data_IF_297302454881
#
_entry.id   IF_297302454881
#
_cell.length_a   1.000
_cell.length_b   1.000
_cell.length_c   1.000
_cell.angle_alpha   90.00
_cell.angle_beta   90.00
_cell.angle_gamma   90.00
#
_symmetry.space_group_name_H-M   'P 1'
#
loop_
_entity.id
_entity.type
_entity.pdbx_description
1 polymer ?
#
# COMPACT_ATOMS: atom_id res chain seq x y z
N UNK A 1 5.75 -6.64 -28.98
CA UNK A 1 4.11 -6.06 -28.26
C UNK A 1 4.07 -6.61 -27.04
N UNK A 2 4.79 -5.97 -25.88
CA UNK A 2 4.89 -6.29 -24.57
C UNK A 2 5.24 -5.45 -23.60
N UNK A 3 4.04 -4.13 -23.26
CA UNK A 3 4.14 -2.78 -22.71
C UNK A 3 2.83 -2.61 -21.68
N UNK A 4 2.37 -3.41 -21.58
CA UNK A 4 1.03 -3.73 -21.02
C UNK A 4 0.91 -4.50 -19.90
N UNK A 5 1.58 -4.87 -19.30
CA UNK A 5 1.86 -6.04 -18.54
C UNK A 5 2.35 -5.53 -17.10
N UNK A 6 2.75 -5.20 -16.98
CA UNK A 6 3.68 -4.08 -15.75
C UNK A 6 2.58 -3.06 -15.10
N UNK A 7 2.42 -2.07 -16.02
CA UNK A 7 1.13 -1.17 -15.31
C UNK A 7 -0.18 -1.69 -15.10
N UNK A 8 -0.80 -2.83 -16.30
CA UNK A 8 -2.11 -3.87 -14.97
C UNK A 8 -1.56 -3.79 -13.60
N UNK A 9 -0.57 -4.51 -13.94
CA UNK A 9 -0.16 -5.27 -12.48
C UNK A 9 0.25 -4.33 -11.42
N UNK A 10 0.26 -3.29 -11.95
CA UNK A 10 0.84 -1.86 -10.76
C UNK A 10 -0.43 -1.21 -10.30
N UNK A 11 -1.41 -1.47 -11.39
CA UNK A 11 -2.88 -0.91 -11.02
C UNK A 11 -3.17 -1.97 -9.93
N UNK A 12 -3.31 -3.02 -10.29
CA UNK A 12 -3.91 -4.12 -9.21
C UNK A 12 -3.17 -4.00 -8.05
N UNK A 13 -2.14 -3.84 -7.96
CA UNK A 13 -1.44 -3.71 -6.82
C UNK A 13 -1.92 -2.43 -5.93
N UNK A 14 -2.25 -1.73 -6.61
CA UNK A 14 -2.53 -0.75 -5.96
C UNK A 14 -4.16 -0.57 -5.39
N UNK A 15 -4.62 -1.01 -5.88
CA UNK A 15 -5.85 -1.30 -5.97
C UNK A 15 -6.64 -2.55 -4.51
N UNK A 16 -5.26 -3.56 -4.50
CA UNK A 16 -5.27 -4.58 -3.66
C UNK A 16 -4.80 -3.83 -2.35
N UNK A 17 -3.56 -2.71 -2.47
CA UNK A 17 -3.06 -2.50 -0.75
C UNK A 17 -3.80 -1.50 -0.65
N UNK A 18 -4.96 -0.68 -1.55
CA UNK A 18 -6.13 0.28 -1.14
C UNK A 18 -7.00 -0.76 -0.36
N UNK A 19 -7.84 -1.67 -0.74
CA UNK A 19 -8.64 -2.47 -0.10
C UNK A 19 -7.96 -3.29 1.30
N UNK A 20 -6.78 -3.42 1.24
CA UNK A 20 -6.06 -3.87 2.35
C UNK A 20 -6.17 -2.70 3.40
N UNK A 21 -5.94 -1.45 2.92
CA UNK A 21 -5.91 -0.58 4.00
C UNK A 21 -6.77 -0.39 4.85
N UNK A 22 -8.12 -0.36 3.98
CA UNK A 22 -9.50 0.17 4.38
C UNK A 22 -10.54 -1.55 4.99
N UNK A 23 -9.97 -2.06 4.81
CA UNK A 23 -10.19 -3.66 5.64
C UNK A 23 -9.45 -3.71 6.93
N UNK A 24 -7.90 -3.33 7.79
CA UNK A 24 -7.66 -2.97 8.53
C UNK A 24 -8.36 -2.28 9.44
N UNK A 25 -8.86 -0.73 8.97
CA UNK A 25 -9.43 0.43 9.61
C UNK A 25 -10.64 -0.03 9.94
N UNK A 26 -11.31 -0.87 9.53
CA UNK A 26 -12.61 -1.71 9.63
C UNK A 26 -12.83 -2.33 10.96
N UNK A 27 -11.51 -2.93 11.68
CA UNK A 27 -11.61 -3.71 12.52
C UNK A 27 -11.19 -5.33 12.90
N UNK A 28 -9.88 -5.08 11.85
CA UNK A 28 -8.79 -6.26 11.50
C UNK A 28 -9.65 -7.58 11.29
N UNK A 29 -10.03 -7.68 10.03
CA UNK A 29 -10.34 -9.21 9.92
C UNK A 29 -9.70 -9.60 8.28
N UNK A 30 -8.99 -9.56 9.05
CA UNK A 30 -7.05 -10.52 8.33
C UNK A 30 -6.79 -11.44 8.93
N UNK A 31 -7.32 -12.66 8.22
CA UNK A 31 -6.91 -13.98 9.02
C UNK A 31 -5.79 -14.01 9.48
N UNK A 32 -4.58 -13.12 8.78
CA UNK A 32 -3.18 -12.92 9.46
C UNK A 32 -3.05 -12.11 10.17
N UNK A 33 -3.91 -11.27 10.39
CA UNK A 33 -3.75 -10.56 11.95
C UNK A 33 -3.39 -11.25 12.83
N UNK A 34 -1.68 -11.15 13.90
CA UNK A 34 -1.43 -11.95 14.51
C UNK A 34 -0.68 -10.64 15.48
N UNK A 35 -1.42 -10.37 17.25
CA UNK A 35 -0.73 -9.76 17.71
C UNK A 35 -0.15 -8.45 17.29
N UNK A 36 0.60 -7.91 17.24
CA UNK A 36 1.49 -7.30 16.79
C UNK A 36 1.50 -6.39 15.50
N UNK A 37 1.26 -7.23 15.08
CA UNK A 37 0.70 -6.64 13.45
C UNK A 37 0.33 -7.88 12.26
N UNK A 38 -0.24 -7.09 10.69
CA UNK A 38 -0.10 -7.73 9.68
C UNK A 38 0.90 -7.46 8.64
N UNK A 39 1.57 -8.54 7.86
CA UNK A 39 2.63 -8.22 6.90
C UNK A 39 1.97 -7.40 5.66
N UNK A 40 0.38 -7.96 5.53
CA UNK A 40 -0.41 -7.31 4.40
C UNK A 40 -0.40 -6.32 4.62
N UNK A 41 -1.11 -5.70 5.89
CA UNK A 41 -1.61 -4.09 6.22
C UNK A 41 0.06 -3.32 6.18
N UNK A 42 1.00 -4.03 5.98
CA UNK A 42 2.20 -3.26 5.85
C UNK A 42 2.93 -2.71 4.40
N UNK A 43 2.50 -4.07 3.88
CA UNK A 43 2.95 -4.12 2.44
C UNK A 43 1.97 -3.06 1.81
N UNK A 44 0.51 -2.82 2.42
CA UNK A 44 -0.54 -2.24 1.74
C UNK A 44 -0.04 -0.71 2.08
N UNK A 45 0.45 -0.15 2.91
CA UNK A 45 0.62 1.14 3.22
C UNK A 45 2.11 1.60 2.35
N UNK A 46 3.31 0.81 2.58
CA UNK A 46 4.24 1.03 1.67
C UNK A 46 4.21 1.08 0.56
N UNK A 47 3.08 -0.05 -0.34
CA UNK A 47 2.85 0.13 -1.63
C UNK A 47 1.92 1.21 -2.17
N UNK A 48 1.02 1.54 -0.85
CA UNK A 48 0.26 3.36 -0.94
C UNK A 48 1.08 4.54 -1.29
N UNK A 49 2.31 4.27 -0.52
CA UNK A 49 3.07 5.39 0.26
C UNK A 49 4.03 5.73 -1.15
N UNK A 50 4.05 4.78 -1.93
CA UNK A 50 4.91 5.14 -3.59
C UNK A 50 3.84 5.95 -4.51
N UNK A 51 2.79 6.23 -4.13
CA UNK A 51 1.84 6.76 -5.29
C UNK A 51 1.10 8.02 -4.57
N UNK A 52 1.30 8.98 -5.91
CA UNK A 52 0.51 10.53 -4.98
C UNK A 52 -0.45 10.18 -4.27
N UNK A 53 -1.79 9.27 -5.16
CA UNK A 53 -3.02 8.87 -4.75
C UNK A 53 -2.77 8.68 -3.59
N UNK A 54 -2.29 6.95 -2.96
CA UNK A 54 -1.68 6.38 -2.01
C UNK A 54 -1.45 7.24 -1.23
N UNK A 55 -0.28 8.16 -1.21
CA UNK A 55 -0.28 9.27 -0.11
C UNK A 55 -1.17 9.88 0.49
N UNK A 56 -1.87 10.53 -0.52
CA UNK A 56 -3.21 11.22 -0.13
C UNK A 56 -4.21 10.28 0.86
N UNK A 57 -4.53 9.53 0.45
CA UNK A 57 -5.49 8.12 0.75
C UNK A 57 -4.75 7.75 2.38
N UNK A 58 -3.51 7.73 2.30
CA UNK A 58 -2.98 7.41 3.85
C UNK A 58 -3.26 7.92 5.16
N UNK A 59 -3.11 9.55 4.45
CA UNK A 59 -3.08 11.07 5.38
C UNK A 59 -4.59 11.09 5.70
N UNK A 60 -5.57 10.91 4.56
CA UNK A 60 -7.25 11.19 5.03
C UNK A 60 -7.30 10.00 6.27
N UNK A 61 -7.03 8.86 5.85
CA UNK A 61 -6.81 7.68 6.78
C UNK A 61 -6.16 8.06 8.44
N UNK A 62 -5.38 8.91 8.51
CA UNK A 62 -4.57 8.96 9.52
C UNK A 62 -3.27 8.47 9.69
N UNK A 63 -2.83 8.19 8.94
CA UNK A 63 -1.60 7.34 8.82
C UNK A 63 -0.92 8.30 8.61
N UNK A 64 0.67 7.38 9.55
CA UNK A 64 2.09 8.66 9.43
C UNK A 64 2.57 7.55 8.16
N UNK A 65 2.99 9.09 7.23
CA UNK A 65 3.29 8.95 5.88
C UNK A 65 4.77 9.72 6.05
N UNK A 66 5.90 8.59 6.07
CA UNK A 66 7.48 9.22 5.84
C UNK A 66 7.09 9.13 4.39
N UNK A 67 7.54 11.16 3.87
CA UNK A 67 7.58 11.73 2.92
C UNK A 67 9.20 11.38 2.44
N UNK A 68 10.15 10.54 3.11
CA UNK A 68 11.25 10.04 2.59
C UNK A 68 11.35 9.32 1.37
N UNK A 69 10.62 8.89 0.74
CA UNK A 69 10.86 7.75 -0.22
C UNK A 69 11.49 9.27 -1.38
N UNK A 70 12.29 9.51 -1.24
CA UNK A 70 12.88 10.00 -2.34
C UNK A 70 14.61 8.78 -1.88
N UNK A 71 15.16 7.84 -3.30
CA UNK A 71 16.09 7.34 -3.21
C UNK A 71 16.20 5.64 -2.88
N UNK A 72 16.20 4.71 -4.45
CA UNK A 72 16.24 3.67 -4.41
C UNK A 72 17.29 3.03 -5.98
N UNK A 73 17.48 4.22 -6.20
CA UNK A 73 18.64 4.23 -7.51
C UNK A 73 19.19 3.00 -7.78
N UNK A 74 19.15 2.28 -8.97
CA UNK A 74 19.69 1.30 -9.56
C UNK A 74 20.89 1.27 -10.33
N UNK A 75 22.22 0.76 -9.74
CA UNK A 75 23.15 0.93 -9.72
C UNK A 75 23.81 0.18 -11.12
#
# INVERSE_FOLDING_TARGET
MTGTDESDRDVDRFQSARNTVLQHRDGRICFHCQGDGCGQHTWAIEELGRHPGGRKLLRQLGFPIDDSTEEGQPR
#
